data_IF_097090956845
#
_entry.id   IF_097090956845
#
_cell.length_a   1.000
_cell.length_b   1.000
_cell.length_c   1.000
_cell.angle_alpha   90.00
_cell.angle_beta   90.00
_cell.angle_gamma   90.00
#
_symmetry.space_group_name_H-M   'P 1'
#
loop_
_entity.id
_entity.type
_entity.pdbx_description
1 polymer ?
#
# COMPACT_ATOMS: atom_id res chain seq x y z
N UNK A 1 11.83 -20.18 2.95
CA UNK A 1 9.96 -19.16 2.47
C UNK A 1 9.52 -20.37 2.69
N UNK A 2 8.67 -20.62 3.74
CA UNK A 2 7.03 -21.46 3.72
C UNK A 2 6.44 -20.83 2.77
N UNK A 3 6.35 -21.39 1.94
CA UNK A 3 5.22 -21.04 0.72
C UNK A 3 3.96 -21.57 1.00
N UNK A 4 2.96 -20.09 1.36
CA UNK A 4 1.89 -20.30 1.74
C UNK A 4 0.70 -21.48 0.79
N UNK A 5 -0.07 -22.12 1.87
CA UNK A 5 -1.20 -22.32 0.42
C UNK A 5 -1.45 -21.93 -0.50
N UNK A 6 -2.44 -22.24 -0.93
CA UNK A 6 -3.24 -21.80 -2.63
C UNK A 6 -4.55 -21.53 -1.37
N UNK A 7 -4.80 -21.81 -0.70
CA UNK A 7 -5.91 -21.37 0.57
C UNK A 7 -5.86 -20.38 1.36
N UNK A 8 -4.49 -20.10 1.31
CA UNK A 8 -4.33 -18.47 1.99
C UNK A 8 -3.73 -17.63 1.58
N UNK A 9 -5.09 -17.38 0.62
CA UNK A 9 -5.15 -15.69 -0.07
C UNK A 9 -6.44 -14.70 0.28
N UNK A 10 -6.29 -13.56 -0.10
CA UNK A 10 -7.64 -13.01 -0.15
C UNK A 10 -9.00 -13.71 -0.71
N UNK A 11 -8.61 -14.15 -1.97
CA UNK A 11 -9.50 -14.36 -3.41
C UNK A 11 -9.77 -16.03 -2.32
N UNK A 12 -9.45 -16.28 -1.84
CA UNK A 12 -9.76 -17.90 -0.85
C UNK A 12 -10.98 -17.00 0.02
N UNK A 13 -10.61 -16.11 0.81
CA UNK A 13 -11.89 -15.37 2.06
C UNK A 13 -13.19 -14.97 0.98
N UNK A 14 -13.03 -14.59 0.04
CA UNK A 14 -14.13 -14.14 -0.94
C UNK A 14 -14.79 -15.42 -1.65
N UNK A 15 -14.24 -16.69 -1.95
CA UNK A 15 -14.63 -17.84 -2.25
C UNK A 15 -15.42 -18.31 -1.05
N UNK A 16 -14.81 -18.25 0.37
CA UNK A 16 -15.33 -19.01 1.62
C UNK A 16 -16.23 -18.89 1.66
N UNK A 17 -16.95 -16.76 1.68
CA UNK A 17 -18.45 -16.20 1.77
C UNK A 17 -18.81 -16.33 0.93
N UNK A 18 -18.87 -17.09 -0.33
CA UNK A 18 -20.00 -16.89 -1.68
C UNK A 18 -19.77 -15.47 -2.39
N UNK A 19 -18.44 -14.42 -1.96
CA UNK A 19 -18.39 -13.35 -2.66
C UNK A 19 -17.86 -12.76 -3.49
N UNK A 20 -16.91 -14.15 -4.14
CA UNK A 20 -16.04 -14.25 -5.66
C UNK A 20 -16.00 -13.07 -6.63
N UNK A 21 -17.81 -13.31 -6.96
CA UNK A 21 -17.99 -12.12 -7.92
C UNK A 21 -17.95 -10.39 -7.92
N UNK A 22 -17.28 -10.26 -6.54
CA UNK A 22 -16.95 -8.91 -6.46
C UNK A 22 -15.57 -8.96 -6.19
N UNK A 23 -14.72 -9.49 -6.09
CA UNK A 23 -13.24 -9.55 -6.36
C UNK A 23 -12.70 -9.44 -7.57
N UNK A 24 -11.90 -8.50 -7.86
CA UNK A 24 -11.30 -7.95 -9.01
C UNK A 24 -9.97 -8.80 -9.23
N UNK A 25 -9.09 -8.39 -8.57
CA UNK A 25 -7.91 -8.78 -8.03
C UNK A 25 -7.15 -8.38 -7.36
N UNK A 26 -6.05 -8.35 -6.67
CA UNK A 26 -4.86 -8.19 -5.52
C UNK A 26 -3.62 -7.97 -6.22
N UNK A 27 -3.19 -6.41 -6.07
CA UNK A 27 -2.15 -5.95 -6.42
C UNK A 27 -1.14 -5.75 -5.36
N UNK A 28 0.12 -5.93 -5.31
CA UNK A 28 0.97 -4.91 -5.28
C UNK A 28 2.07 -3.66 -5.43
N UNK A 29 1.58 -2.64 -4.32
CA UNK A 29 1.56 -1.36 -5.21
C UNK A 29 1.97 -0.58 -4.11
N UNK A 30 2.72 0.39 -4.36
CA UNK A 30 2.99 1.39 -3.04
C UNK A 30 1.59 2.45 -3.54
N UNK A 31 1.15 3.01 -2.40
CA UNK A 31 -0.23 3.75 -2.71
C UNK A 31 0.20 5.37 -2.91
N UNK A 32 1.91 5.66 -2.05
CA UNK A 32 2.00 6.70 -2.18
C UNK A 32 2.25 6.96 -3.85
N UNK A 33 2.53 6.06 -5.06
CA UNK A 33 3.10 6.08 -6.17
C UNK A 33 1.65 6.41 -6.45
N UNK A 34 1.44 7.43 -7.38
CA UNK A 34 -0.41 8.02 -7.67
C UNK A 34 -0.07 7.63 -9.02
N UNK A 35 1.04 7.47 -9.99
CA UNK A 35 0.86 7.32 -11.45
C UNK A 35 0.75 5.99 -11.86
N UNK A 36 0.48 4.70 -10.69
CA UNK A 36 -0.08 3.60 -11.01
C UNK A 36 -1.26 3.45 -12.19
N UNK A 37 -2.27 4.76 -11.31
CA UNK A 37 -3.86 4.80 -11.79
C UNK A 37 -3.91 6.72 -12.98
N UNK A 38 -4.05 6.20 -14.15
CA UNK A 38 -3.76 6.96 -15.23
C UNK A 38 -4.82 8.18 -15.47
N UNK A 39 -5.91 7.74 -14.61
CA UNK A 39 -7.51 7.92 -14.88
C UNK A 39 -8.30 7.73 -13.30
N UNK A 40 -9.45 8.66 -13.42
CA UNK A 40 -10.52 8.25 -12.23
C UNK A 40 -11.37 7.37 -13.09
N UNK A 41 -10.86 6.07 -12.13
CA UNK A 41 -11.96 4.65 -12.34
C UNK A 41 -12.59 4.62 -11.20
N UNK A 42 -12.84 4.75 -9.87
CA UNK A 42 -13.34 4.74 -8.74
C UNK A 42 -14.44 5.17 -8.09
N UNK A 43 -15.55 4.60 -7.85
CA UNK A 43 -16.67 5.27 -6.99
C UNK A 43 -16.32 5.48 -5.84
N UNK A 44 -15.54 4.05 -4.96
CA UNK A 44 -15.18 4.17 -3.85
C UNK A 44 -13.78 3.98 -3.63
N UNK A 45 -13.32 4.18 -2.35
CA UNK A 45 -11.96 3.88 -1.69
C UNK A 45 -12.51 3.81 -0.13
N UNK A 46 -12.22 2.39 0.13
CA UNK A 46 -12.47 1.85 1.70
C UNK A 46 -10.63 1.21 2.21
N UNK A 47 -10.37 2.16 2.81
CA UNK A 47 -8.47 2.15 3.24
C UNK A 47 -8.25 1.98 4.97
N UNK A 48 -7.93 0.80 5.35
CA UNK A 48 -7.06 0.81 6.49
C UNK A 48 -6.01 1.11 6.55
N UNK A 49 -5.59 2.26 6.43
CA UNK A 49 -3.68 2.83 6.52
C UNK A 49 -3.26 2.34 7.77
N UNK A 50 -2.12 2.01 7.27
CA UNK A 50 -1.13 1.60 8.75
C UNK A 50 -0.80 2.45 9.90
N UNK A 51 -1.88 3.32 10.93
CA UNK A 51 -1.97 4.01 11.99
C UNK A 51 -0.62 3.89 12.99
N UNK A 52 0.36 3.15 13.17
CA UNK A 52 1.44 3.13 13.67
C UNK A 52 1.04 2.60 14.98
N UNK A 53 -0.06 2.53 15.32
CA UNK A 53 0.05 1.11 16.51
C UNK A 53 0.57 0.02 16.21
N UNK A 54 -0.11 -0.66 15.32
CA UNK A 54 -0.14 -2.22 14.81
C UNK A 54 1.41 -2.40 13.82
N UNK A 55 1.44 -1.90 13.01
CA UNK A 55 2.38 -1.73 12.16
C UNK A 55 3.19 -0.43 11.97
N UNK A 56 4.59 -0.42 11.56
CA UNK A 56 4.99 0.88 11.25
C UNK A 56 4.66 1.44 9.92
N UNK A 57 4.77 2.62 9.33
CA UNK A 57 4.04 3.07 7.81
C UNK A 57 5.46 2.76 7.30
N UNK A 58 5.44 2.23 5.92
CA UNK A 58 6.44 2.24 5.55
C UNK A 58 5.76 2.53 3.57
N UNK A 59 6.95 3.25 2.71
CA UNK A 59 6.36 3.39 1.31
C UNK A 59 7.73 3.16 0.80
N UNK A 60 7.66 3.30 -0.64
CA UNK A 60 9.11 2.87 -1.47
C UNK A 60 9.65 4.29 -1.38
N UNK A 61 11.38 4.37 -1.00
CA UNK A 61 12.10 5.14 -0.70
C UNK A 61 13.63 4.93 -0.48
N UNK A 62 14.95 5.89 -0.79
CA UNK A 62 16.10 5.58 -0.69
C UNK A 62 16.38 5.53 0.96
N UNK A 63 17.08 4.63 1.31
CA UNK A 63 17.51 5.10 2.67
C UNK A 63 19.10 5.71 2.58
N UNK A 64 19.48 6.45 3.43
CA UNK A 64 20.51 7.14 3.75
C UNK A 64 21.96 5.84 3.36
N UNK A 65 22.59 5.54 2.56
CA UNK A 65 23.49 4.68 2.53
C UNK A 65 24.79 4.85 3.68
N UNK A 66 24.76 3.94 4.38
CA UNK A 66 26.15 3.99 5.28
C UNK A 66 27.03 3.32 4.49
N UNK A 67 28.60 3.85 4.79
CA UNK A 67 29.47 3.19 4.06
C UNK A 67 29.90 1.93 4.15
N UNK A 68 29.44 0.86 5.03
CA UNK A 68 29.55 -0.09 5.42
C UNK A 68 28.39 -1.30 4.44
N UNK A 69 27.37 -0.91 3.72
CA UNK A 69 26.41 -1.42 2.78
C UNK A 69 26.83 -1.68 0.96
N UNK A 70 27.61 -0.83 0.62
CA UNK A 70 27.82 -0.93 -0.33
C UNK A 70 29.28 -2.21 -0.80
N UNK A 71 29.03 -3.35 -0.95
CA UNK A 71 29.75 -4.18 -1.91
C UNK A 71 30.37 -3.31 -2.65
N UNK A 72 31.48 -2.98 -3.37
CA UNK A 72 32.24 -2.46 -4.43
C UNK A 72 31.85 -3.26 -5.93
N UNK A 73 31.84 -4.75 -5.79
CA UNK A 73 31.55 -5.22 -6.90
C UNK A 73 30.63 -6.46 -7.27
N UNK A 74 29.49 -6.11 -6.16
CA UNK A 74 28.12 -7.26 -6.27
C UNK A 74 27.37 -6.40 -7.47
N UNK A 75 27.64 -6.78 -8.80
CA UNK A 75 26.38 -6.16 -9.72
C UNK A 75 25.02 -7.67 -9.52
N UNK A 76 24.32 -6.59 -8.76
CA UNK A 76 23.07 -7.06 -8.49
C UNK A 76 22.08 -7.31 -9.42
N UNK A 77 21.84 -8.77 -10.02
CA UNK A 77 20.69 -9.05 -11.53
C UNK A 77 19.30 -7.68 -10.80
N UNK A 78 18.91 -8.07 -9.78
CA UNK A 78 17.60 -7.44 -9.35
C UNK A 78 17.82 -6.94 -8.33
N UNK A 79 17.40 -5.45 -8.72
CA UNK A 79 17.27 -4.67 -7.68
C UNK A 79 15.93 -4.11 -6.89
N UNK A 80 15.77 -4.71 -5.97
CA UNK A 80 14.25 -4.14 -5.27
C UNK A 80 14.23 -2.85 -4.57
N UNK A 81 13.18 -2.17 -4.45
CA UNK A 81 12.73 -1.09 -4.32
C UNK A 81 13.31 -0.77 -2.98
N UNK A 82 13.94 0.08 -2.11
CA UNK A 82 14.38 0.02 -1.04
C UNK A 82 13.04 0.44 -0.02
N UNK A 83 12.80 0.20 1.25
CA UNK A 83 11.80 1.47 2.04
C UNK A 83 12.58 2.17 2.75
N UNK A 84 11.67 3.27 3.16
CA UNK A 84 11.92 4.20 3.83
C UNK A 84 10.99 4.28 5.09
N UNK A 85 11.24 4.85 6.26
CA UNK A 85 9.86 5.13 7.47
C UNK A 85 8.58 6.25 6.93
N UNK A 86 7.57 5.96 6.81
CA UNK A 86 6.03 6.43 6.59
C UNK A 86 5.16 6.79 7.94
N UNK A 87 5.51 8.54 8.20
CA UNK A 87 4.83 8.97 8.86
C UNK A 87 3.16 8.94 9.25
N UNK A 88 2.54 8.59 10.31
CA UNK A 88 0.83 9.05 10.06
C UNK A 88 0.67 9.64 9.29
N UNK A 89 0.91 11.25 9.33
CA UNK A 89 0.49 12.73 8.61
C UNK A 89 0.61 12.12 7.29
N UNK A 90 1.77 11.97 6.91
CA UNK A 90 2.20 11.40 4.80
C UNK A 90 1.43 10.23 4.74
N UNK A 91 0.96 9.07 5.30
CA UNK A 91 -0.03 8.52 4.91
C UNK A 91 -1.01 8.43 4.47
N UNK A 92 -1.74 9.50 5.53
CA UNK A 92 -3.30 10.13 5.07
C UNK A 92 -3.05 11.33 4.17
N UNK A 93 -2.26 11.98 4.33
CA UNK A 93 -2.31 12.82 2.85
C UNK A 93 -2.07 12.19 1.75
N UNK A 94 -1.17 11.94 1.47
CA UNK A 94 -0.78 10.74 0.14
C UNK A 94 -1.89 9.94 -0.19
N UNK A 95 -3.28 9.31 0.91
CA UNK A 95 -4.02 8.90 0.80
C UNK A 95 -4.96 9.48 -0.20
N UNK A 96 -5.07 10.86 0.80
CA UNK A 96 -6.11 12.10 -0.14
C UNK A 96 -5.45 12.35 -1.21
N UNK A 97 -4.27 12.36 -1.80
CA UNK A 97 -4.15 12.70 -2.73
C UNK A 97 -4.45 11.86 -3.70
N UNK A 98 -4.05 10.68 -3.31
CA UNK A 98 -4.46 9.10 -4.53
C UNK A 98 -6.08 9.26 -4.68
N UNK A 99 -6.96 9.75 -3.69
CA UNK A 99 -8.63 9.83 -3.74
C UNK A 99 -8.71 10.51 -4.62
N UNK A 100 -8.28 11.93 -4.95
CA UNK A 100 -8.34 13.06 -5.60
C UNK A 100 -7.75 12.59 -7.12
N UNK A 101 -7.30 11.74 -7.17
CA UNK A 101 -6.62 11.31 -8.77
C UNK A 101 -7.50 9.84 -9.18
N UNK A 102 -7.92 9.01 -8.35
CA UNK A 102 -8.33 7.67 -8.57
C UNK A 102 -10.14 7.93 -8.81
N UNK A 103 -10.69 8.75 -7.90
CA UNK A 103 -12.09 8.80 -7.38
C UNK A 103 -12.53 9.00 -8.89
N UNK A 104 -13.59 8.87 -9.04
CA UNK A 104 -15.03 9.59 -10.47
C UNK A 104 -15.30 10.59 -9.40
N UNK A 105 -16.17 12.07 -10.34
CA UNK A 105 -16.02 13.21 -9.07
C UNK A 105 -17.63 12.90 -8.54
N UNK A 106 -17.92 13.05 -7.40
CA UNK A 106 -19.05 12.98 -6.02
C UNK A 106 -18.46 11.41 -5.18
N UNK A 107 -17.16 10.62 -6.09
CA UNK A 107 -16.97 9.65 -5.29
C UNK A 107 -16.02 10.01 -3.60
N UNK A 108 -16.32 8.85 -3.04
CA UNK A 108 -15.99 8.94 -1.82
C UNK A 108 -14.83 8.09 -1.42
N UNK A 109 -13.97 8.50 -0.17
CA UNK A 109 -12.94 7.43 0.83
C UNK A 109 -13.58 7.47 1.76
N UNK A 110 -13.41 6.08 2.35
CA UNK A 110 -13.46 6.40 3.92
C UNK A 110 -12.22 5.41 4.69
N UNK A 111 -11.62 5.95 5.52
CA UNK A 111 -10.72 5.33 6.33
C UNK A 111 -10.57 5.46 7.88
N UNK A 112 -9.91 4.55 8.31
CA UNK A 112 -10.03 4.97 9.62
C UNK A 112 -8.97 5.39 10.30
N UNK A 113 -8.92 6.66 11.33
CA UNK A 113 -7.96 8.00 11.62
C UNK A 113 -7.86 7.49 13.22
N UNK A 114 -6.55 7.40 13.71
CA UNK A 114 -6.48 7.03 14.80
C UNK A 114 -6.24 8.87 15.78
N UNK A 115 -7.36 9.12 16.38
CA UNK A 115 -7.32 10.27 17.42
C UNK A 115 -7.36 9.55 18.94
N UNK A 116 -6.12 10.73 19.55
CA UNK A 116 -5.72 10.53 21.02
C UNK A 116 -7.02 11.23 21.74
N UNK A 117 -8.31 10.68 22.37
CA UNK A 117 -9.01 11.58 23.22
C UNK A 117 -8.28 11.62 24.38
N UNK A 118 -7.96 13.02 25.31
CA UNK A 118 -7.57 13.76 25.79
C UNK A 118 -8.77 13.45 27.12
#
# INVERSE_FOLDING_TARGET
MLMRSNEESVQANFEQYGTDRYYLSGIIADACWHDLWARPIFNAIVADPPYGIREKGRKIGKKPRKEHWTLNDSEHECHFPEKQPYSLEKTFTDLCDLAARVLLVGGKISFWFPVILE
#
